data_IF_525276735268
#
_entry.id   IF_525276735268
#
_cell.length_a   1.000
_cell.length_b   1.000
_cell.length_c   1.000
_cell.angle_alpha   90.00
_cell.angle_beta   90.00
_cell.angle_gamma   90.00
#
_symmetry.space_group_name_H-M   'P 1'
#
loop_
_entity.id
_entity.type
_entity.pdbx_description
1 polymer ?
#
# COMPACT_ATOMS: atom_id res chain seq x y z
N UNK A 1 -2.44 -17.29 -23.46
CA UNK A 1 -1.53 -16.59 -23.72
C UNK A 1 -2.29 -14.85 -23.61
N UNK A 2 -3.72 -14.36 -23.13
CA UNK A 2 -4.12 -13.26 -22.99
C UNK A 2 -4.23 -12.76 -22.20
N UNK A 3 -5.20 -11.69 -21.53
CA UNK A 3 -5.31 -11.18 -20.44
C UNK A 3 -6.41 -11.73 -19.94
N UNK A 4 -6.34 -11.84 -18.46
CA UNK A 4 -7.52 -12.72 -17.75
C UNK A 4 -7.99 -11.71 -16.55
N UNK A 5 -9.18 -11.93 -15.67
CA UNK A 5 -9.30 -11.07 -14.60
C UNK A 5 -9.22 -9.84 -15.13
N UNK A 6 -8.43 -9.13 -13.53
CA UNK A 6 -8.97 -7.75 -13.61
C UNK A 6 -7.04 -7.23 -14.37
N UNK A 7 -6.59 -8.36 -15.22
CA UNK A 7 -5.38 -7.76 -16.13
C UNK A 7 -6.35 -6.90 -17.06
N UNK A 8 -7.24 -7.22 -17.50
CA UNK A 8 -8.00 -6.44 -18.97
C UNK A 8 -8.09 -5.37 -18.72
N UNK A 9 -8.37 -4.44 -17.57
CA UNK A 9 -8.51 -3.17 -17.13
C UNK A 9 -6.95 -2.48 -16.75
N UNK A 10 -6.49 -3.46 -15.61
CA UNK A 10 -5.33 -2.37 -15.27
C UNK A 10 -4.04 -2.50 -16.16
N UNK A 11 -3.85 -3.66 -17.24
CA UNK A 11 -2.75 -3.34 -18.25
C UNK A 11 -3.21 -2.90 -19.97
N UNK A 12 -4.25 -2.25 -19.76
CA UNK A 12 -4.95 -1.66 -20.91
C UNK A 12 -4.41 -0.34 -19.98
N UNK A 13 -5.01 0.03 -18.78
CA UNK A 13 -4.54 1.54 -18.56
C UNK A 13 -2.95 1.94 -18.15
N UNK A 14 -2.35 0.74 -18.21
CA UNK A 14 -0.96 0.94 -18.81
C UNK A 14 -0.55 1.54 -19.45
N UNK A 15 -1.25 0.68 -20.95
CA UNK A 15 -1.18 1.30 -21.94
C UNK A 15 -1.71 2.58 -22.28
N UNK A 16 -2.62 2.93 -22.03
CA UNK A 16 -3.65 4.32 -22.13
C UNK A 16 -2.62 5.13 -21.60
N UNK A 17 -1.74 5.14 -20.02
CA UNK A 17 -1.28 6.10 -19.24
C UNK A 17 0.01 6.27 -20.48
N UNK A 18 0.79 5.49 -20.94
CA UNK A 18 1.81 5.63 -21.84
C UNK A 18 2.08 6.25 -22.86
N UNK A 19 0.65 5.99 -23.65
CA UNK A 19 -0.09 6.79 -24.78
C UNK A 19 -0.69 8.00 -24.65
N UNK A 20 -0.74 8.48 -23.66
CA UNK A 20 -1.48 9.67 -23.07
C UNK A 20 -3.18 9.66 -23.48
N UNK A 21 -3.08 8.04 -23.36
CA UNK A 21 -5.09 8.43 -23.70
C UNK A 21 -5.90 8.74 -22.92
N UNK A 22 -7.30 8.77 -23.05
CA UNK A 22 -8.48 8.80 -22.48
C UNK A 22 -8.35 6.90 -21.30
N UNK A 23 -8.31 7.25 -20.38
CA UNK A 23 -8.46 6.13 -18.85
C UNK A 23 -9.97 5.79 -19.06
N UNK A 24 -9.60 4.16 -19.36
CA UNK A 24 -10.79 3.38 -19.49
C UNK A 24 -11.08 3.12 -17.87
N UNK A 25 -10.11 2.43 -16.80
CA UNK A 25 -10.11 2.26 -15.56
C UNK A 25 -9.62 3.45 -14.64
N UNK A 26 -10.50 3.98 -14.05
CA UNK A 26 -10.25 5.09 -12.91
C UNK A 26 -10.77 4.85 -11.88
N UNK A 27 -11.47 3.75 -11.43
CA UNK A 27 -11.87 3.38 -10.04
C UNK A 27 -10.38 3.21 -8.99
N UNK A 28 -9.57 3.00 -9.04
CA UNK A 28 -8.39 2.89 -8.26
C UNK A 28 -7.36 3.89 -8.61
N UNK A 29 -6.85 4.34 -7.37
CA UNK A 29 -5.81 5.27 -7.28
C UNK A 29 -4.75 5.00 -8.38
N UNK A 30 -3.98 5.74 -9.33
CA UNK A 30 -2.71 5.13 -10.43
C UNK A 30 -1.84 5.04 -10.26
N UNK A 31 -0.95 4.64 -9.64
CA UNK A 31 0.16 4.53 -8.84
C UNK A 31 0.27 2.97 -9.15
N UNK A 32 0.05 1.99 -8.55
CA UNK A 32 0.07 0.38 -8.85
C UNK A 32 -0.28 0.34 -10.35
N UNK A 33 -1.33 0.93 -11.39
CA UNK A 33 -1.29 0.79 -13.00
C UNK A 33 0.31 1.41 -13.37
N UNK A 34 0.78 2.35 -12.88
CA UNK A 34 2.35 3.05 -13.33
C UNK A 34 2.93 2.23 -13.08
N UNK A 35 2.87 1.13 -11.93
CA UNK A 35 4.02 0.41 -12.15
C UNK A 35 4.08 -0.68 -12.80
N UNK A 36 2.82 -1.22 -13.32
CA UNK A 36 2.42 -2.09 -14.12
C UNK A 36 3.15 -1.55 -15.63
N UNK A 37 2.99 -0.36 -15.81
CA UNK A 37 3.16 0.27 -17.15
C UNK A 37 4.71 0.09 -17.04
N UNK A 38 5.68 0.27 -16.10
CA UNK A 38 7.37 0.07 -16.63
C UNK A 38 7.57 -0.75 -16.73
N UNK A 39 6.73 -1.92 -16.91
CA UNK A 39 7.07 -3.28 -17.50
C UNK A 39 6.53 -3.54 -18.63
N UNK A 40 5.76 -2.85 -18.54
CA UNK A 40 5.16 -2.64 -20.36
C UNK A 40 5.91 -1.40 -21.10
N UNK A 41 6.85 -0.54 -21.04
CA UNK A 41 7.54 0.10 -21.22
C UNK A 41 8.91 -0.34 -21.59
N UNK A 42 9.22 -1.37 -20.84
CA UNK A 42 10.73 -2.08 -20.62
C UNK A 42 10.94 -3.15 -21.87
N UNK A 43 9.26 -3.96 -21.88
CA UNK A 43 8.89 -5.43 -22.25
C UNK A 43 8.35 -5.64 -23.37
N UNK A 44 7.54 -4.62 -23.49
CA UNK A 44 6.52 -3.95 -24.43
C UNK A 44 5.29 -4.10 -23.97
N UNK A 45 4.31 -4.14 -25.28
CA UNK A 45 2.41 -4.78 -24.18
C UNK A 45 2.25 -6.09 -24.96
N UNK A 46 2.89 -6.72 -23.82
CA UNK A 46 2.68 -8.28 -24.20
C UNK A 46 2.78 -9.04 -22.27
N UNK A 47 2.69 -9.98 -22.30
CA UNK A 47 2.14 -10.93 -21.06
C UNK A 47 2.98 -10.84 -20.38
N UNK A 48 4.23 -11.14 -20.43
CA UNK A 48 5.85 -11.00 -19.54
C UNK A 48 5.95 -9.61 -19.31
N UNK A 49 5.24 -8.56 -20.10
CA UNK A 49 5.79 -7.08 -20.08
C UNK A 49 4.74 -6.17 -19.15
N UNK A 50 3.17 -6.38 -18.89
CA UNK A 50 2.40 -6.46 -17.80
C UNK A 50 2.94 -7.11 -16.76
N UNK A 51 3.14 -8.26 -16.09
CA UNK A 51 2.81 -9.19 -15.47
C UNK A 51 4.60 -9.13 -14.61
N UNK A 52 5.97 -8.73 -15.31
CA UNK A 52 7.26 -9.13 -14.60
C UNK A 52 7.11 -7.82 -12.85
N UNK A 53 6.76 -7.11 -13.57
CA UNK A 53 6.67 -5.93 -11.90
C UNK A 53 5.59 -7.05 -10.99
N UNK A 54 4.45 -7.13 -10.93
CA UNK A 54 3.84 -7.48 -10.19
C UNK A 54 4.73 -8.42 -9.80
N UNK A 55 4.72 -9.50 -10.42
CA UNK A 55 5.53 -10.78 -10.04
C UNK A 55 7.39 -10.54 -9.46
N UNK A 56 7.76 -9.68 -9.55
CA UNK A 56 8.91 -8.93 -8.46
C UNK A 56 8.31 -8.62 -7.17
N UNK A 57 7.39 -7.85 -7.34
CA UNK A 57 7.08 -7.42 -6.01
C UNK A 57 5.93 -8.22 -5.55
N UNK A 58 5.77 -9.68 -5.59
CA UNK A 58 5.26 -11.18 -5.24
C UNK A 58 6.34 -11.82 -4.37
N UNK A 59 7.65 -11.28 -5.66
CA UNK A 59 8.95 -12.35 -4.76
C UNK A 59 9.38 -11.49 -3.64
N UNK A 60 9.96 -10.18 -3.80
CA UNK A 60 9.93 -9.37 -2.66
C UNK A 60 9.58 -9.31 -1.72
N UNK A 61 7.86 -9.87 -1.90
CA UNK A 61 6.98 -9.88 -0.33
C UNK A 61 7.74 -11.31 0.79
N UNK A 62 8.25 -12.32 0.27
CA UNK A 62 9.21 -13.27 0.95
C UNK A 62 10.20 -13.32 1.75
N UNK A 63 11.54 -12.17 1.29
CA UNK A 63 11.66 -11.30 2.45
C UNK A 63 11.25 -10.34 3.44
N UNK A 64 10.75 -9.56 2.79
CA UNK A 64 9.84 -9.05 3.75
C UNK A 64 9.60 -9.47 4.53
N UNK A 65 8.54 -10.71 4.14
CA UNK A 65 7.87 -11.20 5.25
C UNK A 65 8.60 -12.06 6.19
N UNK A 66 9.53 -12.91 5.88
CA UNK A 66 10.56 -13.44 6.84
C UNK A 66 11.42 -12.37 7.68
N UNK A 67 11.79 -10.95 7.16
CA UNK A 67 12.28 -10.05 7.78
C UNK A 67 11.24 -9.54 9.60
N UNK A 68 9.78 -9.64 8.96
CA UNK A 68 8.72 -9.39 9.74
C UNK A 68 8.65 -10.83 10.66
N UNK A 69 8.70 -11.45 10.24
CA UNK A 69 8.07 -12.86 11.11
C UNK A 69 9.41 -12.57 12.17
N UNK A 70 10.56 -12.51 11.50
CA UNK A 70 12.01 -12.75 12.27
C UNK A 70 11.93 -11.96 13.76
N UNK A 71 11.24 -10.76 13.07
CA UNK A 71 11.09 -9.73 14.48
C UNK A 71 10.22 -9.72 15.11
N UNK A 72 8.96 -10.38 14.86
CA UNK A 72 7.87 -10.71 15.96
C UNK A 72 8.31 -12.41 16.55
N UNK A 73 9.07 -13.56 16.11
CA UNK A 73 8.90 -14.36 16.63
C UNK A 73 10.41 -14.66 17.27
N UNK A 74 11.51 -13.37 17.32
CA UNK A 74 12.65 -13.44 17.32
C UNK A 74 13.24 -14.96 17.41
N UNK A 75 12.84 -15.67 15.99
CA UNK A 75 13.61 -16.59 15.85
C UNK A 75 13.55 -17.09 14.30
N UNK A 76 15.01 -17.80 13.84
CA UNK A 76 14.98 -18.01 12.74
C UNK A 76 14.14 -18.77 11.57
N UNK A 77 14.05 -19.91 12.51
CA UNK A 77 13.39 -21.44 12.16
C UNK A 77 11.87 -20.90 11.73
N UNK A 78 11.27 -20.21 12.78
CA UNK A 78 9.66 -20.33 12.56
C UNK A 78 9.68 -18.97 11.91
N UNK A 79 10.94 -18.03 11.32
CA UNK A 79 10.58 -16.92 10.14
C UNK A 79 10.77 -17.33 8.67
N UNK A 80 11.61 -18.49 8.72
CA UNK A 80 11.81 -19.16 7.62
C UNK A 80 10.76 -20.08 6.95
N UNK A 81 10.06 -20.54 8.18
CA UNK A 81 8.55 -21.39 7.97
C UNK A 81 7.13 -20.64 7.86
N UNK A 82 7.30 -19.64 8.39
CA UNK A 82 6.40 -18.09 8.01
C UNK A 82 6.56 -17.91 6.63
N UNK A 83 7.66 -17.68 5.72
CA UNK A 83 7.95 -17.33 4.46
C UNK A 83 8.07 -18.13 3.82
N UNK A 84 8.35 -19.61 3.87
CA UNK A 84 8.08 -20.58 3.30
C UNK A 84 6.12 -21.32 3.09
N UNK A 85 5.52 -20.79 4.09
CA UNK A 85 4.37 -21.43 4.13
C UNK A 85 3.60 -20.02 2.68
N UNK A 86 4.05 -18.57 3.05
CA UNK A 86 3.85 -18.05 1.88
C UNK A 86 4.04 -17.94 0.64
N UNK A 87 5.54 -18.17 0.44
CA UNK A 87 5.63 -18.78 -0.81
C UNK A 87 4.90 -20.19 -1.64
N UNK A 88 4.37 -21.22 -0.72
CA UNK A 88 3.32 -22.05 -0.74
C UNK A 88 1.96 -21.79 -0.78
N UNK A 89 1.74 -20.37 -0.45
CA UNK A 89 0.35 -20.28 -0.64
C UNK A 89 -0.68 -19.72 -1.87
N UNK A 90 -1.16 -20.63 -2.33
CA UNK A 90 -1.80 -20.84 -3.68
C UNK A 90 -2.19 -19.37 -4.17
N UNK A 91 -3.00 -18.76 -3.02
CA UNK A 91 -3.30 -16.85 -3.11
C UNK A 91 -1.97 -16.17 -3.81
N UNK A 92 -1.24 -16.11 -2.73
CA UNK A 92 -0.06 -15.34 -2.91
C UNK A 92 0.18 -15.47 -4.28
N UNK A 93 0.60 -17.08 -4.87
CA UNK A 93 1.47 -17.87 -6.19
C UNK A 93 0.50 -16.76 -7.37
N UNK A 94 -0.60 -17.13 -7.14
CA UNK A 94 -1.82 -16.76 -8.46
C UNK A 94 -1.66 -14.90 -8.62
N UNK A 95 -1.99 -14.38 -7.11
CA UNK A 95 -2.77 -13.21 -7.10
C UNK A 95 -0.89 -12.17 -8.18
N UNK A 96 0.05 -12.57 -7.45
CA UNK A 96 1.75 -11.89 -7.74
C UNK A 96 1.73 -12.37 -9.01
N UNK A 97 1.12 -13.04 -9.97
CA UNK A 97 1.91 -13.37 -11.36
C UNK A 97 0.62 -12.60 -12.90
N UNK A 98 -0.33 -12.36 -11.39
CA UNK A 98 -1.22 -11.08 -12.68
C UNK A 98 -1.33 -9.94 -12.21
N UNK A 99 -1.60 -9.13 -13.35
CA UNK A 99 -1.66 -7.71 -13.56
C UNK A 99 -2.76 -7.24 -12.85
N UNK A 100 -2.53 -7.00 -11.13
CA UNK A 100 -3.42 -6.44 -10.45
C UNK A 100 -2.47 -5.13 -9.60
N UNK A 101 -3.47 -4.32 -9.00
CA UNK A 101 -3.12 -3.55 -8.48
C UNK A 101 -2.98 -4.14 -6.87
N UNK A 102 -3.55 -5.09 -6.38
CA UNK A 102 -3.52 -6.18 -5.39
C UNK A 102 -2.13 -5.83 -5.02
N UNK A 103 -1.63 -6.38 -5.56
CA UNK A 103 0.13 -6.96 -5.16
C UNK A 103 0.82 -5.88 -4.71
N UNK A 104 0.45 -4.60 -5.50
CA UNK A 104 1.54 -3.92 -5.10
C UNK A 104 0.77 -3.28 -3.10
N UNK A 105 -0.39 -2.78 -3.41
CA UNK A 105 -0.86 -2.45 -1.83
C UNK A 105 -0.42 -3.54 -0.82
N UNK A 106 -0.48 -4.66 -0.83
CA UNK A 106 -0.41 -5.71 -0.07
C UNK A 106 1.38 -6.13 0.17
N UNK A 107 2.10 -5.14 -0.97
CA UNK A 107 3.41 -5.22 -0.39
C UNK A 107 3.72 -4.22 0.56
N UNK A 108 3.51 -3.18 0.12
CA UNK A 108 3.46 -1.64 1.12
C UNK A 108 2.71 -1.91 2.41
N UNK A 109 1.71 -2.40 2.71
CA UNK A 109 1.37 -3.13 4.03
C UNK A 109 2.42 -3.49 4.67
N UNK A 110 2.40 -4.91 3.90
CA UNK A 110 4.46 -5.50 4.66
C UNK A 110 5.13 -4.55 5.28
N UNK A 111 5.80 -3.73 4.21
CA UNK A 111 6.82 -2.64 4.96
C UNK A 111 6.36 -1.77 5.84
N UNK A 112 5.08 -1.93 6.01
CA UNK A 112 4.64 -0.51 6.68
C UNK A 112 4.35 -0.91 8.12
N UNK A 113 3.94 -2.33 7.67
CA UNK A 113 3.24 -3.34 9.52
C UNK A 113 5.21 -3.67 10.08
N UNK A 114 5.94 -3.69 8.98
CA UNK A 114 7.54 -4.23 9.46
C UNK A 114 8.29 -2.64 10.32
N UNK A 115 7.95 -2.15 9.30
CA UNK A 115 8.94 -1.04 10.31
C UNK A 115 7.63 0.36 11.13
N UNK A 116 6.76 -0.08 11.33
CA UNK A 116 5.82 -0.06 12.47
C UNK A 116 6.45 -1.26 13.52
N UNK A 117 6.74 -2.31 12.81
CA UNK A 117 6.98 -3.06 13.84
C UNK A 117 9.03 -2.62 14.79
N UNK A 118 9.43 -1.86 13.84
CA UNK A 118 10.68 -1.96 14.39
C UNK A 118 11.11 -0.41 15.45
N UNK A 119 9.97 0.30 14.74
CA UNK A 119 9.91 1.31 15.43
C UNK A 119 9.06 1.00 17.10
N UNK A 120 8.03 0.93 17.39
CA UNK A 120 7.37 -0.08 18.50
C UNK A 120 8.36 -1.19 19.46
N UNK A 121 9.41 -1.50 18.86
CA UNK A 121 10.29 -2.51 19.77
C UNK A 121 11.37 -1.10 20.51
N UNK A 122 11.52 -0.53 19.40
CA UNK A 122 12.21 0.77 20.61
C UNK A 122 11.44 1.19 21.75
N UNK A 123 12.90 1.63 22.77
CA UNK A 123 12.68 2.37 23.43
C UNK A 123 12.55 3.99 23.72
N UNK A 124 11.39 4.15 23.22
CA UNK A 124 10.97 5.68 22.96
C UNK A 124 11.51 6.47 24.17
N UNK A 125 11.54 6.49 25.32
CA UNK A 125 12.87 7.57 26.06
C UNK A 125 14.45 7.52 26.16
N UNK A 126 15.01 6.40 25.45
CA UNK A 126 16.04 5.91 25.50
C UNK A 126 17.01 6.47 24.33
N UNK A 127 16.14 6.27 22.83
CA UNK A 127 16.53 5.82 21.82
C UNK A 127 16.76 6.97 21.50
N UNK A 128 18.09 8.10 20.63
CA UNK A 128 17.88 9.04 20.10
C UNK A 128 16.66 9.29 18.81
N UNK A 129 16.12 10.19 18.99
CA UNK A 129 14.95 10.80 18.00
C UNK A 129 14.88 10.32 16.14
N UNK A 130 16.51 10.80 15.96
CA UNK A 130 16.80 10.20 14.57
C UNK A 130 16.74 8.59 14.63
N UNK A 131 16.88 7.60 15.24
CA UNK A 131 16.85 6.67 15.09
C UNK A 131 15.46 6.14 15.66
N UNK A 132 14.55 6.42 15.86
CA UNK A 132 13.27 6.32 15.77
C UNK A 132 12.51 6.62 14.76
N UNK A 133 12.99 8.02 14.06
CA UNK A 133 12.24 8.55 12.96
C UNK A 133 12.53 7.73 11.94
N UNK A 134 13.89 7.18 11.79
CA UNK A 134 13.93 6.29 10.25
C UNK A 134 12.71 5.25 10.06
N UNK A 135 13.05 4.12 10.97
CA UNK A 135 11.39 3.05 10.35
C UNK A 135 10.14 3.92 10.28
N UNK A 136 9.69 5.04 11.24
CA UNK A 136 8.80 5.40 11.65
C UNK A 136 8.55 6.37 9.71
N UNK A 137 9.54 7.31 9.74
CA UNK A 137 9.62 7.67 8.00
C UNK A 137 9.16 6.72 7.19
N UNK A 138 10.48 5.40 6.96
CA UNK A 138 9.72 4.72 6.14
C UNK A 138 8.42 4.36 6.01
N UNK A 139 7.55 3.94 7.07
CA UNK A 139 6.72 3.43 7.65
C UNK A 139 5.19 4.33 6.98
N UNK A 140 5.29 5.80 6.73
CA UNK A 140 4.91 6.66 6.33
C UNK A 140 5.04 6.60 5.01
N UNK A 141 5.93 6.68 4.18
CA UNK A 141 6.57 6.50 2.40
C UNK A 141 5.62 5.37 2.03
N UNK A 142 5.52 4.36 2.96
CA UNK A 142 5.41 3.17 2.57
C UNK A 142 3.17 3.21 2.41
N UNK A 143 3.11 3.99 3.68
CA UNK A 143 1.81 4.11 3.97
C UNK A 143 1.49 4.94 2.22
N UNK A 144 1.93 6.37 2.00
CA UNK A 144 1.71 6.57 1.11
C UNK A 144 1.68 6.71 -0.42
N UNK A 145 2.51 5.29 -0.33
CA UNK A 145 2.80 4.42 -2.08
C UNK A 145 1.81 3.42 -1.69
N UNK A 146 1.05 2.67 -0.58
CA UNK A 146 -0.33 2.15 -0.59
C UNK A 146 -1.09 2.72 -0.84
N UNK A 147 -1.20 3.57 -0.19
CA UNK A 147 -2.92 4.45 -0.18
C UNK A 147 -2.70 5.10 -1.86
N UNK A 148 -1.87 5.47 -2.79
CA UNK A 148 -1.32 5.90 -3.96
C UNK A 148 -1.93 4.40 -5.01
N UNK A 149 -1.80 3.31 -4.34
CA UNK A 149 -1.91 1.92 -5.54
C UNK A 149 -3.61 1.71 -5.01
N UNK A 150 -4.16 1.81 -3.67
CA UNK A 150 -5.30 1.56 -3.60
C UNK A 150 -5.84 1.75 -2.23
N UNK A 151 -7.16 2.39 -1.88
CA UNK A 151 -7.97 2.72 -0.66
C UNK A 151 -7.52 1.96 0.71
N UNK A 152 -7.38 0.63 0.43
CA UNK A 152 -7.35 -0.12 1.16
C UNK A 152 -5.99 -0.17 2.48
N UNK A 153 -5.15 0.88 1.57
CA UNK A 153 -4.03 1.34 2.61
C UNK A 153 -4.54 2.11 3.38
N UNK A 154 -5.59 2.74 3.28
CA UNK A 154 -6.15 3.39 4.43
C UNK A 154 -6.43 3.06 6.00
N UNK A 155 -7.22 1.49 5.83
CA UNK A 155 -7.47 0.90 7.07
C UNK A 155 -6.51 0.17 7.31
N UNK A 156 -5.37 -0.20 6.63
CA UNK A 156 -3.72 -0.60 6.90
C UNK A 156 -3.26 0.67 7.98
N UNK A 157 -3.55 1.65 7.46
CA UNK A 157 -2.93 3.52 8.13
C UNK A 157 -3.94 3.33 9.43
N UNK A 158 -4.92 3.28 10.09
CA UNK A 158 -6.13 3.29 10.63
C UNK A 158 -5.17 2.23 11.91
N UNK A 159 -4.62 0.52 11.28
CA UNK A 159 -4.26 -0.24 12.33
C UNK A 159 -2.92 -0.20 12.62
N UNK A 160 -2.14 1.09 12.04
CA UNK A 160 -0.93 1.52 12.58
C UNK A 160 -1.04 2.86 13.51
N UNK A 161 -2.05 3.08 13.44
CA UNK A 161 -2.43 4.54 14.32
C UNK A 161 -2.28 4.17 15.50
N UNK A 162 -3.36 2.70 15.64
CA UNK A 162 -3.80 2.02 17.26
C UNK A 162 -2.50 1.81 17.65
N UNK A 163 -1.45 1.05 16.81
CA UNK A 163 0.07 0.34 16.85
C UNK A 163 0.86 1.33 17.75
N UNK A 164 0.92 2.92 17.09
CA UNK A 164 1.51 4.09 17.53
C UNK A 164 1.06 4.47 19.00
N UNK A 165 -0.49 4.65 18.81
CA UNK A 165 -0.39 5.61 19.89
C UNK A 165 -0.61 4.54 21.50
N UNK A 166 -0.78 3.25 20.89
CA UNK A 166 -0.72 2.23 22.30
C UNK A 166 0.96 2.29 22.64
N UNK A 167 1.83 1.96 21.86
CA UNK A 167 3.17 2.61 21.94
C UNK A 167 3.58 4.02 22.74
N UNK A 168 2.94 5.42 22.14
CA UNK A 168 3.00 6.28 22.96
C UNK A 168 2.45 6.32 24.21
N UNK A 169 0.83 5.45 24.32
CA UNK A 169 0.19 5.95 25.52
C UNK A 169 1.28 4.44 27.05
N UNK A 170 1.84 3.67 26.62
CA UNK A 170 2.80 2.87 27.46
C UNK A 170 4.18 3.47 27.28
N UNK A 171 4.77 4.87 26.80
CA UNK A 171 6.10 5.16 27.28
C UNK A 171 5.44 6.69 27.87
N UNK A 172 4.19 6.86 28.18
CA UNK A 172 3.76 8.10 28.98
C UNK A 172 3.26 8.18 30.25
N UNK A 173 2.58 6.64 30.56
CA UNK A 173 2.26 5.93 31.33
C UNK A 173 3.79 5.66 32.08
N UNK A 174 4.61 4.84 31.99
CA UNK A 174 5.73 5.07 32.79
C UNK A 174 6.50 6.64 33.01
N UNK A 175 6.59 7.26 32.37
CA UNK A 175 6.92 8.63 32.56
C UNK A 175 6.04 9.42 33.83
N UNK A 176 4.84 8.73 34.23
CA UNK A 176 4.37 9.56 34.38
C UNK A 176 4.75 10.00 36.32
N UNK A 177 5.05 9.11 36.95
CA UNK A 177 5.79 9.47 38.40
C UNK A 177 7.31 10.15 38.56
N UNK A 178 7.69 11.05 37.60
CA UNK A 178 8.88 11.62 37.30
C UNK A 178 8.32 12.99 36.51
N UNK A 179 9.14 14.40 36.84
CA UNK A 179 8.25 15.31 36.42
C UNK A 179 9.28 15.74 35.48
N UNK A 180 10.44 15.23 35.46
CA UNK A 180 11.85 15.57 34.32
C UNK A 180 11.18 14.88 33.20
N UNK A 181 11.04 13.53 33.38
CA UNK A 181 10.62 12.36 32.46
C UNK A 181 9.66 12.59 31.57
N UNK A 182 8.88 13.13 32.17
CA UNK A 182 7.18 13.53 31.89
C UNK A 182 7.26 15.29 31.12
N UNK A 183 8.37 15.68 31.36
CA UNK A 183 8.62 17.13 30.43
C UNK A 183 9.21 16.75 29.50
N UNK A 184 10.53 15.83 29.36
CA UNK A 184 11.34 14.81 28.30
C UNK A 184 10.05 14.31 27.47
N UNK A 185 9.34 13.43 27.61
CA UNK A 185 8.20 12.73 27.23
C UNK A 185 7.54 13.70 26.35
N UNK A 186 6.60 14.97 26.76
CA UNK A 186 6.09 15.70 26.10
C UNK A 186 7.17 16.75 24.97
N UNK A 187 8.40 17.29 25.20
CA UNK A 187 9.05 16.99 24.01
C UNK A 187 9.16 16.39 23.08
N UNK A 188 9.40 15.27 23.25
CA UNK A 188 9.97 13.70 22.06
C UNK A 188 8.62 13.83 21.57
N UNK A 189 7.44 13.92 21.90
CA UNK A 189 6.04 13.52 21.96
C UNK A 189 5.55 14.93 20.28
N UNK A 190 5.92 15.99 21.08
CA UNK A 190 5.41 17.22 19.82
C UNK A 190 6.62 16.71 18.61
N UNK A 191 7.86 16.61 18.77
CA UNK A 191 8.53 16.47 17.56
C UNK A 191 7.96 15.36 16.65
N UNK A 192 7.94 13.95 17.54
CA UNK A 192 7.48 12.87 16.69
C UNK A 192 5.51 13.31 16.29
N UNK A 193 4.88 14.18 16.95
CA UNK A 193 3.96 14.78 15.49
C UNK A 193 4.24 15.55 15.39
N UNK A 194 4.95 16.60 14.88
CA UNK A 194 5.36 17.28 13.56
C UNK A 194 6.05 16.58 12.93
N UNK A 195 7.06 15.65 13.05
CA UNK A 195 7.31 14.49 12.13
C UNK A 195 6.63 13.75 11.31
N UNK A 196 5.38 13.19 11.89
CA UNK A 196 3.91 12.44 11.52
C UNK A 196 2.99 13.65 10.80
N UNK A 197 3.15 14.49 11.16
CA UNK A 197 2.23 15.16 9.70
C UNK A 197 3.61 15.44 8.73
N UNK A 198 4.39 15.35 8.73
CA UNK A 198 5.13 15.42 7.19
C UNK A 198 5.04 13.95 6.87
N UNK A 199 5.55 12.92 7.24
CA UNK A 199 5.70 11.68 7.10
C UNK A 199 4.24 10.75 6.65
N UNK A 200 3.14 10.91 7.29
CA UNK A 200 1.77 10.34 7.25
C UNK A 200 1.13 11.24 6.36
N UNK A 201 1.31 12.76 6.46
CA UNK A 201 -0.02 13.52 5.71
C UNK A 201 0.88 14.36 5.15
N UNK A 202 1.95 14.82 4.59
CA UNK A 202 1.95 16.04 4.38
C UNK A 202 3.07 15.21 2.21
N UNK A 203 4.12 14.21 2.76
CA UNK A 203 4.51 12.82 1.97
C UNK A 203 3.60 12.32 0.99
N UNK A 204 2.75 11.42 2.07
CA UNK A 204 1.80 10.66 1.04
C UNK A 204 0.98 11.43 -0.13
N UNK A 205 0.06 12.41 0.85
CA UNK A 205 -0.67 13.68 0.00
C UNK A 205 0.29 14.18 -1.67
N UNK A 206 1.22 14.19 -1.06
CA UNK A 206 2.64 14.47 -2.66
C UNK A 206 2.48 13.36 -3.65
N UNK A 207 2.93 11.81 -2.96
CA UNK A 207 3.03 10.80 -3.24
C UNK A 207 1.52 10.44 -4.45
N UNK A 208 0.30 11.01 -3.77
CA UNK A 208 -0.54 10.77 -4.22
C UNK A 208 -1.32 11.58 -5.52
N UNK A 209 -0.75 12.87 -5.49
CA UNK A 209 -1.21 14.12 -6.20
C UNK A 209 -0.14 13.55 -7.74
N UNK A 210 1.05 13.43 -7.06
CA UNK A 210 2.07 12.85 -8.59
C UNK A 210 1.96 11.56 -9.03
N UNK A 211 0.74 10.31 -8.23
CA UNK A 211 0.36 9.32 -9.00
C UNK A 211 -0.55 9.76 -10.17
N UNK A 212 -0.94 10.73 -10.06
CA UNK A 212 -1.80 11.56 -11.21
C UNK A 212 -1.19 12.56 -12.33
N UNK A 213 -0.12 12.43 -12.80
CA UNK A 213 0.25 13.00 -13.72
C UNK A 213 0.07 11.90 -15.13
N UNK A 214 -0.13 11.05 -15.01
CA UNK A 214 -0.75 10.49 -16.45
C UNK A 214 -2.05 10.94 -16.85
N UNK A 215 -2.95 11.09 -15.93
CA UNK A 215 -4.20 11.72 -16.35
C UNK A 215 -4.00 13.30 -16.03
N UNK A 216 -3.17 13.89 -15.88
CA UNK A 216 -3.06 15.46 -15.79
C UNK A 216 -2.28 15.50 -17.38
N UNK A 217 -1.53 14.76 -18.02
CA UNK A 217 -0.75 14.63 -19.54
C UNK A 217 -2.02 14.81 -20.54
N UNK A 218 -2.88 13.41 -20.23
CA UNK A 218 -3.89 13.66 -20.99
C UNK A 218 -4.74 14.42 -20.67
N UNK A 219 -5.45 15.23 -19.53
CA UNK A 219 -6.28 16.28 -19.64
C UNK A 219 -5.47 17.75 -20.57
N UNK A 220 -4.30 17.68 -20.51
CA UNK A 220 -3.85 18.93 -20.83
C UNK A 220 -3.81 18.67 -22.62
N UNK A 221 -4.08 17.42 -23.16
CA UNK A 221 -4.89 17.33 -24.65
C UNK A 221 -5.75 17.94 -25.01
N UNK A 222 -6.65 18.24 -23.81
CA UNK A 222 -8.37 19.10 -24.17
C UNK A 222 -8.28 20.61 -24.19
N UNK A 223 -9.10 20.61 -24.88
CA UNK A 223 -8.69 22.41 -25.52
C UNK A 223 -9.55 23.03 -23.97
N UNK A 224 -10.51 22.49 -22.92
CA UNK A 224 -11.10 23.52 -21.62
C UNK A 224 -10.47 22.00 -20.92
N UNK A 225 -9.10 22.10 -20.56
CA UNK A 225 -8.59 20.78 -19.31
C UNK A 225 -9.00 21.82 -18.08
N UNK A 226 -9.82 20.44 -17.12
CA UNK A 226 -9.46 20.78 -15.83
C UNK A 226 -7.99 21.31 -15.19
N UNK A 227 -8.04 21.92 -14.24
CA UNK A 227 -6.60 22.25 -13.33
C UNK A 227 -6.21 20.53 -13.10
N UNK A 228 -5.61 20.06 -12.23
CA UNK A 228 -4.83 19.64 -11.82
C UNK A 228 -5.59 18.99 -10.43
N UNK A 229 -5.76 19.86 -9.87
CA UNK A 229 -6.29 19.65 -8.20
C UNK A 229 -7.73 18.91 -8.25
N UNK A 230 -8.30 20.20 -9.11
CA UNK A 230 -9.43 19.83 -9.02
C UNK A 230 -9.82 18.87 -9.92
N UNK A 231 -9.13 17.95 -10.93
CA UNK A 231 -9.13 16.74 -11.78
C UNK A 231 -9.00 15.88 -10.52
N UNK A 232 -7.77 15.70 -9.80
CA UNK A 232 -7.91 14.96 -8.41
C UNK A 232 -9.60 14.97 -7.86
N UNK A 233 -9.73 16.06 -7.71
CA UNK A 233 -10.81 16.29 -6.56
C UNK A 233 -12.00 15.80 -7.16
N UNK A 234 -12.53 15.49 -8.84
CA UNK A 234 -12.98 14.89 -9.35
C UNK A 234 -12.73 13.04 -9.38
N UNK A 235 -12.03 12.87 -9.43
CA UNK A 235 -11.64 11.75 -9.20
C UNK A 235 -11.34 10.75 -8.39
N UNK A 236 -11.47 11.85 -6.99
CA UNK A 236 -12.00 11.34 -5.65
C UNK A 236 -13.50 10.84 -5.64
N UNK A 237 -14.42 12.10 -6.11
CA UNK A 237 -15.90 11.73 -6.19
C UNK A 237 -16.29 10.86 -7.05
N UNK A 238 -15.73 10.81 -8.62
CA UNK A 238 -16.09 9.44 -9.05
C UNK A 238 -15.86 8.39 -8.45
N UNK A 239 -14.63 8.11 -8.06
CA UNK A 239 -13.92 6.61 -7.41
C UNK A 239 -14.71 6.21 -5.95
N UNK A 240 -15.10 7.27 -5.42
CA UNK A 240 -16.28 7.07 -4.18
C UNK A 240 -17.48 6.54 -4.70
N UNK A 241 -18.12 7.44 -5.41
CA UNK A 241 -19.41 7.20 -6.17
C UNK A 241 -19.51 5.70 -6.35
N UNK A 242 -18.73 5.39 -7.49
CA UNK A 242 -18.36 3.48 -7.81
C UNK A 242 -18.28 2.69 -6.85
N UNK A 243 -17.43 2.67 -5.73
CA UNK A 243 -17.49 2.23 -4.84
C UNK A 243 -19.04 2.08 -3.35
N UNK A 244 -19.32 3.22 -3.38
CA UNK A 244 -20.71 3.01 -2.92
C UNK A 244 -22.05 2.56 -3.26
N UNK A 245 -21.69 3.17 -4.70
CA UNK A 245 -22.92 2.55 -5.34
C UNK A 245 -23.30 1.33 -6.19
N UNK A 246 -22.07 0.51 -6.21
CA UNK A 246 -22.08 -0.38 -6.96
C UNK A 246 -22.57 -1.59 -5.80
N UNK A 247 -24.02 -2.09 -6.75
CA UNK A 247 -24.76 -3.14 -6.66
C UNK A 247 -24.43 -4.62 -7.04
N UNK A 248 -23.79 -4.43 -8.16
CA UNK A 248 -23.31 -5.40 -8.57
C UNK A 248 -23.00 -6.54 -7.56
N UNK A 249 -23.75 -7.79 -7.70
CA UNK A 249 -23.43 -9.00 -7.47
C UNK A 249 -22.65 -10.42 -8.23
N UNK A 250 -21.43 -11.09 -7.63
CA UNK A 250 -20.96 -12.00 -8.60
C UNK A 250 -21.27 -13.62 -8.06
N UNK A 251 -21.51 -14.35 -8.92
CA UNK A 251 -22.03 -15.78 -8.72
C UNK A 251 -21.07 -16.34 -7.63
N UNK A 252 -20.01 -15.86 -7.75
CA UNK A 252 -18.66 -16.52 -7.25
C UNK A 252 -18.54 -15.53 -6.06
N UNK A 253 -19.07 -14.65 -5.38
CA UNK A 253 -18.53 -14.06 -4.30
C UNK A 253 -19.22 -14.45 -2.96
N UNK A 254 -18.18 -14.59 -2.15
CA UNK A 254 -18.15 -14.90 -0.93
C UNK A 254 -18.78 -14.09 0.36
N UNK A 255 -18.87 -14.09 1.72
CA UNK A 255 -18.85 -13.41 2.83
C UNK A 255 -17.51 -13.55 3.58
N UNK A 256 -17.05 -12.82 4.20
CA UNK A 256 -15.68 -12.33 5.07
C UNK A 256 -15.41 -13.53 5.61
N UNK A 257 -16.84 -14.02 6.25
CA UNK A 257 -16.57 -14.84 7.37
C UNK A 257 -16.65 -16.72 6.67
N UNK A 258 -16.45 -16.64 5.16
CA UNK A 258 -16.38 -17.73 4.79
C UNK A 258 -14.29 -17.91 4.25
N UNK A 259 -14.03 -16.89 4.67
CA UNK A 259 -12.70 -16.16 3.63
C UNK A 259 -11.42 -17.55 4.07
N UNK A 260 -11.45 -17.78 5.86
CA UNK A 260 -10.63 -18.34 6.64
C UNK A 260 -10.89 -20.17 5.81
N UNK A 261 -11.89 -20.42 5.78
CA UNK A 261 -12.24 -21.71 5.26
C UNK A 261 -12.18 -22.02 4.00
N UNK A 262 -11.85 -21.18 3.08
CA UNK A 262 -11.72 -20.93 1.49
C UNK A 262 -13.17 -21.94 1.07
N UNK A 263 -14.51 -21.36 1.40
CA UNK A 263 -15.99 -22.17 1.19
C UNK A 263 -15.73 -22.08 -0.05
N UNK A 264 -15.81 -21.26 -1.07
CA UNK A 264 -15.68 -20.41 -2.35
C UNK A 264 -14.58 -19.84 -2.88
N UNK A 265 -14.13 -20.46 -4.06
CA UNK A 265 -13.45 -20.59 -4.45
C UNK A 265 -13.35 -19.35 -5.82
N UNK A 266 -12.50 -18.28 -5.73
CA UNK A 266 -12.97 -17.01 -7.08
C UNK A 266 -12.00 -17.65 -8.20
N UNK A 267 -13.19 -17.66 -9.06
CA UNK A 267 -12.54 -17.95 -10.45
C UNK A 267 -11.35 -16.85 -11.27
N UNK A 268 -10.64 -16.91 -11.68
CA UNK A 268 -9.77 -16.39 -12.28
C UNK A 268 -9.47 -16.45 -14.01
N UNK A 269 -9.93 -17.88 -14.17
CA UNK A 269 -10.01 -18.39 -15.58
C UNK A 269 -10.91 -18.81 -16.31
N UNK A 270 -11.89 -18.54 -17.19
CA UNK A 270 -12.73 -20.17 -17.85
C UNK A 270 -12.46 -20.31 -19.17
#
# INVERSE_FOLDING_TARGET
NGMYFDEIYHARTAYEFLHTMSVYEWTHPPLGKILIMLGVVIFGMKPFGWRVVPALFGAAMLPVFFTLAKRLFRRRDFAFLAAALLALDTMHYTQTRIATVDVFILFFILLMVLFMTDYIQMDYMKEPLKKLFLPLGACGVSFGLGVASKWTGLYAGAGLAVMFFAHMIRAGISCRKDTAARREFWRRTWATVGFCCVFFLAIPALIYYLSFIPFFRYEATKPNGVGSIALVLQQQESMYHYHHDLTATHTCQSAWYEWPFTSRSVWFYF
#
